data_IF_501333712312
#
_entry.id   IF_501333712312
#
_cell.length_a   1.000
_cell.length_b   1.000
_cell.length_c   1.000
_cell.angle_alpha   90.00
_cell.angle_beta   90.00
_cell.angle_gamma   90.00
#
_symmetry.space_group_name_H-M   'P 1'
#
loop_
_entity.id
_entity.type
_entity.pdbx_description
1 polymer ?
#
# COMPACT_ATOMS: atom_id res chain seq x y z
N UNK A 1 32.64 -3.32 30.01
CA UNK A 1 32.39 -3.23 28.70
C UNK A 1 32.53 -4.54 27.96
N UNK A 2 32.31 -5.53 28.13
CA UNK A 2 31.66 -6.92 27.48
C UNK A 2 30.36 -6.69 27.54
N UNK A 3 30.18 -6.59 28.92
CA UNK A 3 28.51 -6.72 29.27
C UNK A 3 27.57 -5.42 28.05
N UNK A 4 28.10 -4.41 27.72
CA UNK A 4 27.68 -3.41 27.16
C UNK A 4 27.65 -3.87 25.48
N UNK A 5 28.80 -4.57 24.93
CA UNK A 5 28.91 -5.36 23.88
C UNK A 5 28.04 -6.00 23.50
N UNK A 6 27.40 -6.96 24.34
CA UNK A 6 26.63 -8.09 24.24
C UNK A 6 25.10 -7.15 24.03
N UNK A 7 24.55 -6.82 24.77
CA UNK A 7 23.78 -5.92 24.92
C UNK A 7 23.57 -4.95 23.62
N UNK A 8 24.24 -4.43 23.21
CA UNK A 8 24.62 -3.72 21.96
C UNK A 8 23.76 -5.22 20.70
N UNK A 9 24.53 -6.10 20.68
CA UNK A 9 24.40 -6.65 19.56
C UNK A 9 22.89 -7.52 19.51
N UNK A 10 22.50 -7.81 20.97
CA UNK A 10 21.40 -8.60 21.20
C UNK A 10 20.03 -7.52 20.58
N UNK A 11 20.39 -6.61 20.90
CA UNK A 11 19.29 -5.21 20.39
C UNK A 11 19.26 -5.17 19.05
N UNK A 12 20.57 -5.34 18.30
CA UNK A 12 20.95 -5.15 16.96
C UNK A 12 20.29 -6.37 16.48
N UNK A 13 20.29 -7.64 17.02
CA UNK A 13 19.69 -9.02 16.23
C UNK A 13 17.94 -8.58 16.27
N UNK A 14 17.85 -8.34 17.23
CA UNK A 14 16.19 -7.99 17.53
C UNK A 14 15.39 -7.08 16.74
N UNK A 15 15.92 -6.01 16.60
CA UNK A 15 16.19 -5.17 15.49
C UNK A 15 15.88 -5.67 13.83
N UNK A 16 17.13 -6.00 14.03
CA UNK A 16 16.92 -6.93 12.74
C UNK A 16 15.89 -8.39 12.12
N UNK A 17 15.86 -8.81 13.28
CA UNK A 17 14.51 -9.71 13.33
C UNK A 17 13.24 -9.45 12.73
N UNK A 18 12.78 -8.09 13.54
CA UNK A 18 11.84 -7.47 13.10
C UNK A 18 11.53 -6.87 11.66
N UNK A 19 12.86 -5.57 11.24
CA UNK A 19 12.64 -5.84 10.12
C UNK A 19 12.64 -7.12 8.82
N UNK A 20 12.78 -8.17 8.93
CA UNK A 20 13.36 -9.22 8.37
C UNK A 20 11.33 -9.94 7.35
N UNK A 21 10.78 -9.17 8.60
CA UNK A 21 9.30 -10.10 8.34
C UNK A 21 8.96 -9.11 6.98
N UNK A 22 8.15 -9.88 6.04
CA UNK A 22 7.70 -9.24 5.39
C UNK A 22 6.93 -8.52 4.83
N UNK A 23 7.14 -6.92 4.67
CA UNK A 23 6.11 -5.87 4.64
C UNK A 23 5.50 -6.01 3.78
N UNK A 24 4.43 -5.46 3.49
CA UNK A 24 3.64 -5.48 2.39
C UNK A 24 4.01 -4.08 1.46
N UNK A 25 4.14 -4.71 -0.47
CA UNK A 25 4.73 -3.56 -1.06
C UNK A 25 4.04 -3.25 -1.96
N UNK A 26 3.88 -1.96 -2.36
CA UNK A 26 3.01 -1.84 -3.42
C UNK A 26 3.63 -0.75 -4.55
N UNK A 27 2.99 -1.06 -5.75
CA UNK A 27 3.71 -0.16 -6.76
C UNK A 27 2.47 0.14 -7.59
N UNK A 28 2.23 1.79 -8.25
CA UNK A 28 1.25 1.94 -8.63
C UNK A 28 1.62 2.16 -10.11
N UNK A 29 0.68 1.33 -10.71
CA UNK A 29 0.91 1.18 -12.06
C UNK A 29 0.66 2.20 -13.26
N UNK A 30 -0.85 2.71 -12.82
CA UNK A 30 -1.55 3.64 -13.64
C UNK A 30 -2.93 4.08 -12.80
N UNK A 31 -3.40 5.38 -13.59
CA UNK A 31 -5.11 5.26 -13.39
C UNK A 31 -5.67 5.67 -14.55
N UNK A 32 -6.89 5.84 -14.67
CA UNK A 32 -7.36 6.14 -15.71
C UNK A 32 -8.80 7.18 -15.03
N UNK A 33 -8.43 8.59 -15.42
CA UNK A 33 -10.05 9.22 -14.98
C UNK A 33 -10.92 9.13 -15.83
N UNK A 34 -12.53 8.36 -15.15
CA UNK A 34 -13.57 8.52 -16.03
C UNK A 34 -14.91 9.61 -15.74
N UNK A 35 -14.11 10.59 -15.51
CA UNK A 35 -15.27 11.64 -15.48
C UNK A 35 -15.20 12.62 -13.94
N UNK A 36 -15.98 13.22 -13.93
CA UNK A 36 -16.22 13.90 -12.37
C UNK A 36 -16.46 13.22 -11.45
N UNK A 37 -17.10 12.12 -11.36
CA UNK A 37 -17.61 10.94 -10.46
C UNK A 37 -16.83 9.93 -10.24
N UNK A 38 -15.50 9.27 -11.08
CA UNK A 38 -15.24 8.38 -10.62
C UNK A 38 -13.35 8.16 -11.30
N UNK A 39 -12.20 7.64 -10.20
CA UNK A 39 -11.59 7.67 -11.08
C UNK A 39 -10.93 5.69 -11.25
N UNK A 40 -10.34 5.26 -12.33
CA UNK A 40 -9.70 3.49 -12.33
C UNK A 40 -8.36 3.73 -11.42
N UNK A 41 -8.27 3.12 -10.98
CA UNK A 41 -6.54 3.02 -10.11
C UNK A 41 -6.09 1.27 -10.66
N UNK A 42 -5.21 1.38 -10.98
CA UNK A 42 -4.44 0.08 -11.16
C UNK A 42 -2.95 -0.12 -10.17
N UNK A 43 -2.45 -0.46 -9.34
CA UNK A 43 -1.50 -1.08 -8.73
C UNK A 43 -1.45 -2.15 -8.31
N UNK A 44 0.27 -2.84 -8.07
CA UNK A 44 -0.06 -3.89 -8.08
C UNK A 44 0.35 -4.11 -6.49
N UNK A 45 0.30 -5.05 -5.79
CA UNK A 45 0.39 -5.21 -4.41
C UNK A 45 1.39 -6.83 -4.26
N UNK A 46 2.36 -6.59 -3.76
CA UNK A 46 3.56 -7.63 -3.06
C UNK A 46 3.81 -8.00 -1.48
N UNK A 47 3.37 -8.91 -1.25
CA UNK A 47 3.25 -9.66 0.10
C UNK A 47 2.85 -11.67 -0.07
N UNK A 48 3.12 -11.53 1.59
CA UNK A 48 3.42 -13.35 1.58
C UNK A 48 1.98 -13.41 0.81
N UNK A 49 1.85 -14.60 -0.08
CA UNK A 49 0.47 -15.07 -0.69
C UNK A 49 -0.70 -15.64 0.44
N UNK A 50 -0.54 -15.56 1.84
CA UNK A 50 -1.38 -16.19 2.81
C UNK A 50 -1.55 -15.42 3.38
N UNK A 51 -1.25 -14.25 3.24
CA UNK A 51 -1.39 -12.83 4.10
C UNK A 51 -2.54 -11.67 3.41
N UNK A 52 -3.37 -11.10 4.38
CA UNK A 52 -4.40 -9.92 3.73
C UNK A 52 -3.96 -8.54 4.05
N UNK A 53 -3.75 -7.90 3.24
CA UNK A 53 -3.38 -6.13 3.25
C UNK A 53 -4.56 -5.74 2.77
N UNK A 54 -4.79 -4.53 3.67
CA UNK A 54 -5.66 -3.32 2.94
C UNK A 54 -4.67 -2.09 2.95
N UNK A 55 -5.24 -1.62 1.42
CA UNK A 55 -4.61 -0.75 1.18
C UNK A 55 -5.73 0.59 0.87
N UNK A 56 -5.10 1.71 1.52
CA UNK A 56 -5.92 2.92 0.63
C UNK A 56 -5.33 3.53 -0.26
N UNK A 57 -6.45 3.97 -1.36
CA UNK A 57 -6.50 4.48 -2.44
C UNK A 57 -7.01 5.94 -2.34
N UNK A 58 -6.26 6.95 -3.03
CA UNK A 58 -6.99 8.30 -3.18
C UNK A 58 -6.93 9.09 -4.54
N UNK A 59 -8.10 9.78 -4.78
CA UNK A 59 -7.79 10.36 -5.93
C UNK A 59 -7.76 12.07 -5.49
N UNK A 60 -7.03 13.02 -6.32
CA UNK A 60 -6.37 14.15 -5.91
C UNK A 60 -7.03 14.96 -7.08
N UNK A 61 -7.36 16.20 -6.77
CA UNK A 61 -7.64 17.26 -8.04
C UNK A 61 -6.15 18.04 -8.39
N UNK A 62 -6.63 19.01 -9.35
CA UNK A 62 -5.34 19.48 -9.80
C UNK A 62 -4.94 20.69 -8.59
N UNK A 63 -5.21 20.89 -7.68
CA UNK A 63 -4.55 21.28 -6.64
C UNK A 63 -4.16 20.27 -5.31
N UNK A 64 -4.30 19.55 -5.60
CA UNK A 64 -3.73 18.07 -4.80
C UNK A 64 -4.00 17.84 -3.82
N UNK A 65 -6.06 17.86 -3.36
CA UNK A 65 -6.63 18.44 -2.86
C UNK A 65 -7.34 16.72 -2.83
N UNK A 66 -7.55 16.04 -1.94
CA UNK A 66 -8.29 14.73 -1.84
C UNK A 66 -9.92 15.05 -2.54
N UNK A 67 -10.29 14.12 -3.17
CA UNK A 67 -11.37 14.66 -3.69
C UNK A 67 -12.00 13.22 -3.66
N UNK A 68 -11.95 11.69 -3.64
CA UNK A 68 -12.25 10.70 -3.57
C UNK A 68 -11.29 9.56 -2.22
N UNK A 69 -11.82 8.38 -1.80
CA UNK A 69 -10.66 7.85 -1.26
C UNK A 69 -11.58 6.36 -1.25
N UNK A 70 -10.92 5.28 -1.67
CA UNK A 70 -11.49 3.93 -1.69
C UNK A 70 -10.08 2.96 -0.65
N UNK A 71 -10.87 2.00 0.19
CA UNK A 71 -10.24 1.11 1.15
C UNK A 71 -10.45 -0.02 0.16
N UNK A 72 -9.40 -1.24 -0.32
CA UNK A 72 -9.33 -2.23 -0.66
C UNK A 72 -8.49 -3.11 -0.01
N UNK A 73 -9.55 -4.37 0.12
CA UNK A 73 -8.47 -5.58 0.77
C UNK A 73 -8.52 -6.57 -0.32
N UNK A 74 -6.87 -6.69 0.01
CA UNK A 74 -6.26 -7.86 -0.93
C UNK A 74 -5.97 -8.75 -0.13
N UNK A 75 -7.05 -9.97 -0.47
CA UNK A 75 -6.92 -11.09 0.73
C UNK A 75 -5.72 -12.42 -0.38
N UNK A 76 -5.73 -13.09 0.48
CA UNK A 76 -4.66 -14.48 -0.12
C UNK A 76 -5.15 -14.66 -1.80
N UNK A 77 -3.68 -15.04 -2.02
CA UNK A 77 -3.97 -15.60 -3.63
C UNK A 77 -2.57 -16.75 -3.46
N UNK A 78 -2.55 -17.14 -4.57
CA UNK A 78 -1.43 -18.27 -4.97
C UNK A 78 -0.13 -17.72 -5.57
N UNK A 79 -0.10 -16.38 -5.73
CA UNK A 79 0.61 -15.41 -5.92
C UNK A 79 0.95 -14.76 -4.72
N UNK A 80 2.84 -13.87 -4.82
CA UNK A 80 3.24 -12.94 -3.74
C UNK A 80 2.27 -11.14 -4.59
N UNK A 81 2.56 -11.39 -5.90
CA UNK A 81 2.29 -10.13 -6.44
C UNK A 81 1.16 -10.15 -7.21
N UNK A 82 0.09 -9.10 -7.07
CA UNK A 82 -1.04 -9.11 -7.27
C UNK A 82 -1.44 -7.48 -7.59
N UNK A 83 -2.20 -7.75 -9.40
CA UNK A 83 -2.37 -6.75 -9.70
C UNK A 83 -3.99 -6.51 -10.01
N UNK A 84 -4.26 -4.63 -8.76
CA UNK A 84 -5.51 -4.61 -8.24
C UNK A 84 -5.87 -3.68 -8.67
N UNK A 85 -7.08 -3.93 -9.32
CA UNK A 85 -7.77 -2.46 -10.30
C UNK A 85 -9.13 -2.25 -9.58
N UNK A 86 -9.53 -0.65 -8.76
CA UNK A 86 -10.31 -0.15 -8.23
C UNK A 86 -10.52 1.22 -8.27
N UNK A 87 -11.97 1.08 -8.66
CA UNK A 87 -12.77 2.51 -8.62
C UNK A 87 -12.98 3.32 -7.51
N UNK A 88 -12.38 4.24 -7.58
CA UNK A 88 -12.54 5.42 -6.74
C UNK A 88 -13.59 6.45 -6.97
N UNK A 89 -14.53 6.83 -6.06
CA UNK A 89 -16.00 7.51 -6.17
C UNK A 89 -15.00 9.06 -6.18
N UNK A 90 -15.50 9.79 -6.88
CA UNK A 90 -14.91 11.43 -6.47
C UNK A 90 -16.26 12.08 -6.75
N UNK A 91 -15.78 13.55 -5.76
CA UNK A 91 -16.91 14.50 -5.53
C UNK A 91 -16.40 15.48 -6.88
N UNK A 92 -15.15 15.47 -7.20
CA UNK A 92 -14.88 16.27 -8.73
C UNK A 92 -13.90 15.48 -9.82
N UNK A 93 -13.28 15.83 -10.74
CA UNK A 93 -12.58 15.43 -11.33
C UNK A 93 -11.15 15.37 -11.14
N UNK A 94 -10.75 14.06 -10.71
CA UNK A 94 -9.29 14.23 -10.40
C UNK A 94 -7.97 14.26 -11.45
N UNK A 95 -7.15 14.39 -11.27
CA UNK A 95 -6.29 14.76 -12.15
C UNK A 95 -5.16 13.22 -12.00
N UNK A 96 -4.89 12.80 -10.83
CA UNK A 96 -4.15 11.61 -10.25
C UNK A 96 -4.69 11.09 -9.09
N UNK A 97 -4.27 9.66 -9.30
CA UNK A 97 -4.65 8.51 -8.27
C UNK A 97 -3.44 7.84 -7.60
N UNK A 98 -3.30 7.99 -6.19
CA UNK A 98 -2.22 7.36 -5.55
C UNK A 98 -3.00 6.44 -4.71
N UNK A 99 -1.57 5.61 -4.34
CA UNK A 99 -1.50 4.46 -2.96
C UNK A 99 -1.56 5.17 -2.01
N UNK A 100 -2.42 5.57 -0.86
CA UNK A 100 -1.83 6.32 0.50
C UNK A 100 -0.73 4.99 1.01
N UNK A 101 -1.22 3.99 1.67
CA UNK A 101 -0.56 3.12 2.14
C UNK A 101 -1.36 1.41 2.11
N UNK A 102 -0.48 0.77 2.01
CA UNK A 102 -1.27 -0.31 2.46
C UNK A 102 -0.53 -1.26 4.05
N UNK A 103 -1.29 -1.89 4.61
CA UNK A 103 -0.96 -2.70 5.61
C UNK A 103 -0.97 -4.28 5.60
N UNK A 104 -0.72 -5.29 6.57
CA UNK A 104 -1.03 -6.22 6.32
C UNK A 104 -2.10 -6.00 7.84
N UNK A 105 -3.35 -7.08 7.42
CA UNK A 105 -4.26 -7.13 8.61
C UNK A 105 -3.98 -8.64 9.42
#
# INVERSE_FOLDING_TARGET
MVVLAVLAVAVAVWIGIGQARTPVRWEEVGFRVDGPTQTEMTFDVTKDPDATASCRVQALSDRYAEVGVQDVTVGPAGTQTQRVTTTIPTAEEAVSAVVEHCELS
#
